data_IF_182384633030
#
_entry.id   IF_182384633030
#
_cell.length_a   1.000
_cell.length_b   1.000
_cell.length_c   1.000
_cell.angle_alpha   90.00
_cell.angle_beta   90.00
_cell.angle_gamma   90.00
#
_symmetry.space_group_name_H-M   'P 1'
#
loop_
_entity.id
_entity.type
_entity.pdbx_description
1 polymer ?
#
# COMPACT_ATOMS: atom_id res chain seq x y z
N UNK A 1 9.35 -6.32 -1.67
CA UNK A 1 8.61 -6.72 -0.78
C UNK A 1 8.82 -5.27 0.55
N UNK A 2 9.87 -5.03 0.91
CA UNK A 2 9.81 -4.04 1.69
C UNK A 2 9.17 -2.50 1.10
N UNK A 3 9.40 -1.87 -0.20
CA UNK A 3 8.17 -0.98 -0.75
C UNK A 3 6.97 -1.32 -1.03
N UNK A 4 6.66 -2.47 -0.39
CA UNK A 4 5.23 -2.99 -0.66
C UNK A 4 4.64 -2.93 0.97
N UNK A 5 5.31 -3.16 1.85
CA UNK A 5 4.75 -3.14 3.05
C UNK A 5 5.21 -1.47 3.75
N UNK A 6 6.00 -0.88 3.53
CA UNK A 6 6.36 0.00 4.23
C UNK A 6 6.05 1.52 3.18
N UNK A 7 5.56 1.44 1.79
CA UNK A 7 5.10 2.66 1.12
C UNK A 7 4.27 2.29 0.69
N UNK A 8 3.62 1.05 0.42
CA UNK A 8 2.09 1.02 -0.33
C UNK A 8 0.78 0.88 0.65
N UNK A 9 1.55 0.79 2.08
CA UNK A 9 0.37 0.82 3.18
C UNK A 9 0.28 2.40 3.65
N UNK A 10 0.64 3.50 2.76
CA UNK A 10 0.70 5.10 2.71
C UNK A 10 -0.22 5.42 2.16
N UNK A 11 -0.88 5.22 0.80
CA UNK A 11 -1.66 5.52 0.43
C UNK A 11 -2.71 4.55 0.20
N UNK A 12 -2.83 3.32 1.26
CA UNK A 12 -4.02 2.37 1.69
C UNK A 12 -4.90 3.20 3.04
N UNK A 13 -3.66 3.85 4.36
CA UNK A 13 -4.14 4.00 5.30
C UNK A 13 -4.42 5.81 4.82
N UNK A 14 -3.92 6.54 3.78
CA UNK A 14 -4.31 7.31 3.16
C UNK A 14 -6.31 7.59 2.64
N UNK A 15 -6.76 6.66 1.84
CA UNK A 15 -7.56 5.84 1.60
C UNK A 15 -8.79 5.90 2.38
N UNK A 16 -8.32 4.70 3.02
CA UNK A 16 -8.92 4.10 4.77
C UNK A 16 -9.54 5.35 5.18
N UNK A 17 -8.33 6.30 6.00
CA UNK A 17 -9.18 7.12 6.91
C UNK A 17 -9.21 8.79 6.34
N UNK A 18 -9.46 9.18 4.80
CA UNK A 18 -9.53 10.57 4.36
C UNK A 18 -10.94 10.30 4.69
N UNK A 19 -11.89 9.74 3.29
CA UNK A 19 -13.24 10.14 3.09
C UNK A 19 -14.29 9.39 4.07
N UNK A 20 -14.97 10.03 4.62
CA UNK A 20 -15.87 9.82 5.65
C UNK A 20 -16.77 8.09 5.47
N UNK A 21 -16.82 7.94 4.11
CA UNK A 21 -17.77 6.41 3.67
C UNK A 21 -16.63 5.72 3.68
N UNK A 22 -15.33 5.33 3.06
CA UNK A 22 -14.35 4.61 4.06
C UNK A 22 -14.27 4.52 5.10
N UNK A 23 -14.07 5.51 5.87
CA UNK A 23 -13.62 5.78 7.68
C UNK A 23 -15.16 4.81 7.98
N UNK A 24 -16.57 5.21 7.27
CA UNK A 24 -17.63 4.22 7.85
C UNK A 24 -17.50 2.79 7.65
N UNK A 25 -17.17 2.51 6.65
CA UNK A 25 -17.39 1.39 6.26
C UNK A 25 -16.23 0.13 7.07
N UNK A 26 -14.74 0.73 6.55
CA UNK A 26 -14.00 0.01 7.45
C UNK A 26 -13.99 -0.07 9.37
N UNK A 27 -14.32 1.27 10.13
CA UNK A 27 -14.40 1.13 11.21
C UNK A 27 -15.60 0.03 11.51
N UNK A 28 -16.55 -0.14 10.59
CA UNK A 28 -17.77 -1.34 10.97
C UNK A 28 -16.66 -2.93 11.52
N UNK A 29 -16.15 -3.39 10.35
CA UNK A 29 -15.58 -4.61 10.09
C UNK A 29 -14.36 -4.79 11.11
N UNK A 30 -13.01 -3.81 11.20
CA UNK A 30 -12.40 -3.47 11.87
C UNK A 30 -12.30 -3.46 13.36
N UNK A 31 -13.88 -2.99 13.96
CA UNK A 31 -14.00 -2.89 15.31
C UNK A 31 -14.38 -4.44 15.45
N UNK A 32 -14.74 -5.15 15.08
CA UNK A 32 -15.49 -6.31 15.53
C UNK A 32 -13.78 -7.24 15.80
N UNK A 33 -12.45 -7.54 15.25
CA UNK A 33 -11.21 -7.84 15.80
C UNK A 33 -10.68 -6.98 17.16
N UNK A 34 -10.90 -6.22 16.96
CA UNK A 34 -10.45 -4.69 18.21
C UNK A 34 -11.87 -5.22 19.53
N UNK A 35 -13.20 -5.74 19.09
CA UNK A 35 -14.11 -5.92 20.22
C UNK A 35 -13.39 -6.92 21.42
N UNK A 36 -12.37 -8.07 20.74
CA UNK A 36 -11.67 -8.87 21.60
C UNK A 36 -11.58 -8.47 22.83
N UNK A 37 -10.61 -7.34 22.71
CA UNK A 37 -9.71 -6.73 23.35
C UNK A 37 -10.59 -5.53 24.40
N UNK A 38 -11.64 -5.31 24.03
CA UNK A 38 -12.42 -4.19 25.34
C UNK A 38 -14.17 -5.27 25.05
N UNK A 39 -13.83 -5.97 26.30
CA UNK A 39 -15.23 -7.07 26.54
C UNK A 39 -16.09 -5.94 26.57
N UNK A 40 -15.96 -4.73 28.06
CA UNK A 40 -17.05 -3.92 28.26
C UNK A 40 -17.65 -2.79 27.61
N UNK A 41 -17.20 -2.36 26.34
CA UNK A 41 -17.68 -1.68 25.56
C UNK A 41 -19.02 -2.42 24.84
N UNK A 42 -19.93 -1.82 24.60
CA UNK A 42 -20.97 -1.88 23.31
C UNK A 42 -20.29 -1.30 22.26
N UNK A 43 -20.81 -2.63 20.82
CA UNK A 43 -20.46 -2.42 19.96
C UNK A 43 -19.92 -0.64 18.91
N UNK A 44 -20.86 0.21 19.48
CA UNK A 44 -21.12 1.56 19.09
C UNK A 44 -19.84 2.20 19.48
N UNK A 45 -19.46 1.74 20.62
CA UNK A 45 -18.14 2.97 21.14
C UNK A 45 -16.86 1.81 20.54
N UNK A 46 -16.82 0.76 20.72
CA UNK A 46 -15.46 0.08 20.06
C UNK A 46 -15.57 0.66 18.51
N UNK A 47 -16.52 0.80 17.62
CA UNK A 47 -16.50 1.28 16.40
C UNK A 47 -16.03 2.91 16.29
N UNK A 48 -16.30 3.34 17.40
CA UNK A 48 -16.06 4.95 17.44
C UNK A 48 -14.79 5.07 18.20
N UNK A 49 -14.49 4.28 19.06
CA UNK A 49 -12.83 4.39 19.48
C UNK A 49 -12.11 3.94 18.60
N UNK A 50 -12.33 2.83 17.85
CA UNK A 50 -11.04 2.09 16.79
C UNK A 50 -10.62 3.04 15.71
N UNK A 51 -12.33 3.81 14.94
CA UNK A 51 -11.78 5.13 14.18
C UNK A 51 -11.25 6.12 14.48
N UNK A 52 -11.72 6.59 15.90
CA UNK A 52 -10.98 7.89 16.35
C UNK A 52 -9.07 7.76 16.78
N UNK A 53 -8.83 6.29 16.73
CA UNK A 53 -7.51 5.71 17.12
C UNK A 53 -7.16 5.50 15.84
N UNK A 54 -7.26 5.23 14.37
CA UNK A 54 -7.04 5.32 13.04
C UNK A 54 -6.31 6.49 12.83
N UNK A 55 -7.82 7.05 12.61
CA UNK A 55 -7.49 9.00 12.13
C UNK A 55 -6.79 10.12 12.83
N UNK A 56 -6.13 9.14 14.20
CA UNK A 56 -5.20 10.41 14.82
C UNK A 56 -4.34 9.77 14.55
N UNK A 57 -3.76 8.83 14.07
CA UNK A 57 -2.35 8.44 13.42
C UNK A 57 -2.01 8.46 12.07
N UNK A 58 -3.43 9.55 11.30
CA UNK A 58 -2.82 9.38 9.49
C UNK A 58 -1.55 10.47 9.62
N UNK A 59 -1.34 11.22 10.66
CA UNK A 59 0.02 12.04 10.54
C UNK A 59 1.11 11.54 10.52
N UNK A 60 1.16 10.43 11.11
CA UNK A 60 2.39 10.00 11.80
C UNK A 60 2.52 8.55 10.47
N UNK A 61 1.88 8.43 9.51
CA UNK A 61 1.75 7.34 8.12
C UNK A 61 1.99 8.56 7.19
N UNK A 62 1.84 10.08 7.08
CA UNK A 62 2.09 11.19 6.74
C UNK A 62 1.20 11.14 5.58
N UNK A 63 -0.22 10.45 5.75
CA UNK A 63 -1.80 11.00 5.54
C UNK A 63 -2.48 12.03 5.92
N UNK A 64 -1.40 12.83 5.52
CA UNK A 64 -1.95 14.39 5.39
C UNK A 64 -2.59 15.27 4.15
N UNK A 65 -2.93 16.57 4.66
CA UNK A 65 -3.32 17.28 2.86
C UNK A 65 -2.46 17.66 2.13
N UNK A 66 -1.47 17.72 2.56
CA UNK A 66 0.14 18.49 2.26
C UNK A 66 0.55 17.18 1.15
N UNK A 67 0.53 16.25 1.86
CA UNK A 67 0.79 14.55 1.15
C UNK A 67 -0.10 13.55 0.34
N UNK A 68 -1.38 14.81 0.40
CA UNK A 68 -2.40 13.77 -0.21
C UNK A 68 -2.01 13.53 -2.03
N UNK A 69 -1.33 14.58 -2.54
CA UNK A 69 -1.82 14.22 -3.91
C UNK A 69 0.05 13.31 -4.63
N UNK A 70 1.19 13.35 -3.66
CA UNK A 70 1.74 12.28 -3.86
C UNK A 70 1.51 10.99 -3.59
N UNK A 71 1.19 10.41 -2.42
CA UNK A 71 0.24 9.49 -2.20
C UNK A 71 -1.32 8.72 -3.06
N UNK A 72 -2.09 9.63 -3.70
CA UNK A 72 -2.22 8.94 -4.39
C UNK A 72 -1.91 8.89 -5.92
N UNK A 73 -1.11 9.76 -6.23
CA UNK A 73 -0.63 9.59 -7.25
C UNK A 73 0.38 8.19 -7.59
N UNK A 74 1.37 7.86 -6.10
CA UNK A 74 1.94 6.54 -6.20
C UNK A 74 1.39 5.02 -6.18
N UNK A 75 -0.01 4.90 -5.71
CA UNK A 75 -1.11 4.05 -6.00
C UNK A 75 -1.32 3.55 -7.18
N UNK A 76 -1.64 5.23 -7.83
CA UNK A 76 -2.18 4.68 -9.84
C UNK A 76 -0.60 4.39 -10.23
N UNK A 77 0.26 4.89 -9.69
CA UNK A 77 1.61 4.21 -10.76
C UNK A 77 1.88 3.02 -10.24
N UNK A 78 1.78 2.61 -9.45
CA UNK A 78 1.47 0.88 -8.74
C UNK A 78 0.69 0.14 -9.54
N UNK A 79 -0.57 0.46 -9.52
CA UNK A 79 -1.41 0.03 -10.41
C UNK A 79 -1.54 -0.37 -11.94
N UNK A 80 -0.78 0.83 -12.66
CA UNK A 80 -0.77 1.33 -13.91
C UNK A 80 0.89 0.28 -14.29
N UNK A 81 1.97 0.34 -13.02
CA UNK A 81 3.03 -0.63 -13.65
C UNK A 81 2.76 -1.92 -13.60
N UNK A 82 1.38 -2.46 -12.61
CA UNK A 82 0.99 -4.06 -12.13
C UNK A 82 0.30 -4.32 -13.66
N UNK A 83 -0.64 -3.18 -14.31
CA UNK A 83 -1.91 -3.66 -15.25
C UNK A 83 -1.31 -4.36 -16.48
N UNK A 84 -0.07 -4.05 -17.00
CA UNK A 84 -0.07 -4.67 -18.41
C UNK A 84 1.08 -6.00 -18.20
N UNK A 85 0.79 -6.79 -16.98
CA UNK A 85 1.61 -7.59 -16.96
C UNK A 85 1.33 -8.75 -15.97
N UNK A 86 0.20 -8.22 -15.28
CA UNK A 86 -0.96 -9.47 -14.71
C UNK A 86 -1.38 -10.55 -15.56
N UNK A 87 -1.38 -11.54 -15.49
CA UNK A 87 -2.14 -12.22 -16.46
C UNK A 87 -2.34 -13.79 -15.21
N UNK A 88 -3.02 -14.31 -16.12
CA UNK A 88 -3.04 -16.26 -15.34
C UNK A 88 -2.30 -16.77 -15.45
N UNK A 89 -1.90 -17.00 -14.12
CA UNK A 89 -0.37 -17.63 -13.92
C UNK A 89 1.07 -16.75 -13.97
N UNK A 90 0.58 -15.28 -14.05
CA UNK A 90 1.75 -14.79 -14.04
C UNK A 90 2.04 -14.05 -13.22
N UNK A 91 3.41 -13.97 -12.46
CA UNK A 91 3.57 -13.31 -11.43
C UNK A 91 5.34 -12.65 -11.77
N UNK A 92 5.34 -11.62 -10.62
CA UNK A 92 7.06 -10.87 -10.72
C UNK A 92 7.65 -11.38 -11.32
N UNK A 93 7.97 -12.66 -10.95
CA UNK A 93 9.58 -13.52 -11.16
C UNK A 93 8.96 -14.95 -12.04
N UNK A 94 7.99 -14.78 -12.88
CA UNK A 94 7.31 -16.26 -13.54
C UNK A 94 5.85 -16.45 -13.40
N UNK A 95 5.71 -17.92 -13.34
CA UNK A 95 4.79 -18.34 -13.22
C UNK A 95 4.14 -19.20 -11.73
N UNK A 96 5.33 -18.66 -11.08
CA UNK A 96 5.28 -19.33 -9.53
C UNK A 96 5.15 -17.61 -8.61
N UNK A 97 4.28 -17.60 -7.67
CA UNK A 97 4.39 -16.71 -6.74
C UNK A 97 5.52 -16.63 -6.01
N UNK A 98 5.69 -15.11 -5.81
CA UNK A 98 7.35 -15.43 -4.98
C UNK A 98 6.83 -14.08 -3.58
N UNK A 99 7.16 -14.00 -2.68
CA UNK A 99 7.38 -13.00 -1.75
C UNK A 99 7.17 -11.64 -1.98
N UNK A 100 7.08 -11.00 -3.11
CA UNK A 100 6.87 -9.77 -3.53
C UNK A 100 5.81 -9.58 -3.80
N UNK A 101 4.95 -10.96 -4.67
CA UNK A 101 3.75 -11.04 -5.17
C UNK A 101 3.21 -10.94 -3.84
N UNK A 102 3.43 -11.63 -2.64
CA UNK A 102 2.71 -11.57 -1.61
C UNK A 102 2.31 -10.55 -1.14
N UNK A 103 3.71 -9.84 -1.09
CA UNK A 103 3.48 -8.12 0.08
C UNK A 103 2.84 -7.39 -0.61
N UNK A 104 2.74 -7.73 -2.45
CA UNK A 104 2.19 -6.62 -3.08
C UNK A 104 0.68 -7.03 -2.76
N UNK A 105 0.11 -8.20 -2.78
CA UNK A 105 -0.79 -8.91 -3.18
C UNK A 105 -1.54 -8.11 -1.43
N UNK A 106 -0.69 -8.37 -0.33
CA UNK A 106 -1.76 -7.86 1.47
C UNK A 106 -1.85 -6.05 0.91
N UNK A 107 -1.34 -5.03 0.84
CA UNK A 107 -1.67 -4.04 0.41
C UNK A 107 -2.74 -3.98 -0.72
N UNK A 108 -2.31 -4.66 -1.79
CA UNK A 108 -3.62 -3.82 -2.95
C UNK A 108 -4.45 -4.70 -2.51
N UNK A 109 -4.76 -6.39 -1.99
CA UNK A 109 -6.28 -6.74 -1.03
C UNK A 109 -6.71 -5.46 -0.76
N UNK A 110 -6.13 -5.05 0.26
CA UNK A 110 -7.12 -4.14 1.54
C UNK A 110 -7.32 -2.84 0.50
N UNK A 111 -6.89 -2.49 -0.65
CA UNK A 111 -6.78 -1.10 -1.31
C UNK A 111 -7.93 -1.64 -2.47
N UNK A 112 -8.29 -3.13 -2.37
CA UNK A 112 -9.26 -3.22 -3.49
C UNK A 112 -10.88 -3.86 -2.30
N UNK A 113 -10.59 -3.14 -1.40
CA UNK A 113 -11.80 -3.44 -0.60
C UNK A 113 -12.36 -2.43 0.04
N UNK A 114 -11.50 -1.00 -0.01
CA UNK A 114 -12.00 -0.41 0.74
C UNK A 114 -12.85 0.54 -0.37
N UNK A 115 -14.12 1.05 -0.21
CA UNK A 115 -14.84 2.00 -1.35
C UNK A 115 -13.73 2.76 -2.24
N UNK A 116 -13.35 3.80 -2.36
CA UNK A 116 -12.75 4.69 -2.88
C UNK A 116 -11.74 3.78 -3.22
N UNK A 117 -10.70 3.63 -3.07
CA UNK A 117 -9.47 2.78 -3.58
C UNK A 117 -10.33 1.77 -4.64
N UNK A 118 -10.54 1.09 -4.50
CA UNK A 118 -11.40 0.03 -5.14
C UNK A 118 -12.34 0.69 -6.48
N UNK A 119 -12.50 1.50 -6.24
CA UNK A 119 -13.31 2.40 -7.40
C UNK A 119 -11.95 2.51 -8.44
N UNK A 120 -10.89 3.31 -7.77
CA UNK A 120 -10.16 3.68 -8.83
C UNK A 120 -9.19 2.14 -9.32
N UNK A 121 -9.41 1.31 -8.87
CA UNK A 121 -8.48 0.36 -9.06
C UNK A 121 -9.24 -0.36 -10.06
N UNK A 122 -10.68 -0.40 -9.70
CA UNK A 122 -11.46 -1.36 -11.31
C UNK A 122 -11.43 -0.06 -12.77
N UNK A 123 -11.37 1.29 -12.45
CA UNK A 123 -11.51 2.04 -13.23
C UNK A 123 -10.31 1.82 -13.87
N UNK A 124 -8.60 2.33 -13.94
CA UNK A 124 -7.60 2.05 -14.41
C UNK A 124 -7.35 0.92 -14.40
N UNK A 125 -7.48 0.04 -13.38
CA UNK A 125 -6.67 -0.97 -13.45
C UNK A 125 -7.44 -2.50 -13.57
N UNK A 126 -8.49 -3.60 -14.16
CA UNK A 126 -9.19 -3.96 -13.87
C UNK A 126 -8.29 -5.29 -14.08
N UNK A 127 -7.38 -5.96 -14.85
CA UNK A 127 -6.74 -7.00 -14.66
C UNK A 127 -6.37 -7.20 -13.32
N UNK A 128 -5.59 -6.05 -12.67
CA UNK A 128 -4.82 -6.20 -11.52
C UNK A 128 -5.75 -6.51 -10.25
N UNK A 129 -7.08 -5.75 -10.49
CA UNK A 129 -8.50 -6.07 -9.17
C UNK A 129 -8.12 -7.71 -9.60
N UNK A 130 -8.70 -8.28 -11.16
CA UNK A 130 -8.90 -9.54 -11.04
C UNK A 130 -7.37 -10.40 -10.43
N UNK A 131 -6.37 -10.09 -10.78
CA UNK A 131 -5.12 -10.57 -10.03
C UNK A 131 -5.53 -10.43 -8.64
N UNK A 132 -5.66 -9.88 -7.74
CA UNK A 132 -5.70 -9.26 -6.88
C UNK A 132 -6.66 -10.54 -5.95
N UNK A 133 -7.76 -10.39 -7.17
CA UNK A 133 -8.97 -11.89 -6.11
C UNK A 133 -8.58 -12.94 -6.28
N UNK A 134 -7.91 -13.30 -7.62
CA UNK A 134 -7.20 -14.78 -8.12
C UNK A 134 -5.98 -14.98 -6.91
N UNK A 135 -5.28 -13.93 -6.62
CA UNK A 135 -3.80 -13.97 -5.46
C UNK A 135 -4.36 -14.30 -4.18
N UNK A 136 -5.82 -14.60 -3.66
CA UNK A 136 -6.43 -14.83 -2.39
C UNK A 136 -6.01 -16.59 -2.05
N UNK A 137 -6.25 -17.08 -2.91
CA UNK A 137 -6.51 -18.71 -2.85
C UNK A 137 -5.18 -19.17 -3.94
N UNK A 138 -3.95 -19.28 -3.74
CA UNK A 138 -2.65 -19.57 -4.67
C UNK A 138 -2.15 -20.86 -4.05
N UNK A 139 -3.64 -22.21 -3.51
CA UNK A 139 -3.33 -23.74 -3.23
C UNK A 139 -3.24 -23.52 -4.90
N UNK A 140 -2.01 -25.12 -4.63
CA UNK A 140 -1.82 -25.99 -6.04
C UNK A 140 -1.34 -25.09 -7.47
N UNK A 141 -0.93 -23.57 -6.97
CA UNK A 141 -0.02 -22.74 -8.30
C UNK A 141 1.48 -22.96 -7.97
N UNK A 142 2.23 -23.99 -8.82
CA UNK A 142 3.31 -24.62 -8.72
C UNK A 142 4.23 -24.20 -10.17
N UNK A 143 4.46 -23.07 -10.75
CA UNK A 143 5.00 -22.81 -12.02
C UNK A 143 6.76 -23.11 -11.60
N UNK A 144 6.61 -22.54 -13.15
CA UNK A 144 8.81 -22.37 -13.13
C UNK A 144 8.93 -20.80 -12.89
N UNK A 145 10.23 -21.09 -12.45
CA UNK A 145 10.47 -19.50 -12.14
C UNK A 145 10.61 -19.02 -13.11
N UNK A 146 11.11 -17.53 -13.31
CA UNK A 146 11.76 -16.90 -14.52
C UNK A 146 13.02 -17.55 -14.99
N UNK A 147 13.81 -17.87 -16.12
CA UNK A 147 15.39 -17.91 -16.13
C UNK A 147 15.85 -17.17 -16.03
N UNK A 148 17.16 -16.92 -15.49
CA UNK A 148 18.28 -16.13 -15.10
C UNK A 148 18.72 -15.66 -16.22
N UNK A 149 18.72 -16.05 -17.39
CA UNK A 149 19.20 -15.40 -18.69
C UNK A 149 17.99 -15.04 -19.40
N UNK A 150 16.81 -15.13 -18.77
CA UNK A 150 15.89 -13.73 -19.30
C UNK A 150 15.95 -12.49 -18.74
N UNK A 151 16.87 -12.53 -18.07
CA UNK A 151 16.98 -11.29 -16.66
C UNK A 151 15.48 -10.96 -16.06
N UNK A 152 15.79 -9.66 -15.77
CA UNK A 152 14.86 -9.12 -14.94
C UNK A 152 13.58 -8.81 -15.66
N UNK A 153 12.52 -9.09 -14.81
CA UNK A 153 10.72 -9.06 -15.52
C UNK A 153 10.54 -7.75 -16.17
N UNK A 154 9.76 -7.15 -17.40
CA UNK A 154 9.51 -6.36 -17.03
C UNK A 154 8.11 -5.60 -15.85
N UNK A 155 7.37 -6.51 -15.37
CA UNK A 155 6.75 -6.26 -14.08
C UNK A 155 8.04 -5.67 -13.10
N UNK A 156 8.81 -6.16 -12.98
CA UNK A 156 9.93 -6.15 -11.95
C UNK A 156 10.76 -4.65 -12.42
N UNK A 157 10.89 -4.47 -13.27
CA UNK A 157 11.24 -3.52 -14.20
C UNK A 157 10.81 -1.68 -13.61
N UNK A 158 9.46 -2.04 -13.95
CA UNK A 158 8.16 -0.69 -13.98
C UNK A 158 7.98 -0.67 -12.24
N UNK A 159 8.10 -1.87 -11.27
CA UNK A 159 8.11 -1.47 -9.72
C UNK A 159 9.48 -1.10 -9.08
N UNK A 160 10.58 -1.48 -9.66
CA UNK A 160 11.90 -1.03 -9.72
C UNK A 160 12.11 0.63 -9.78
N UNK A 161 11.42 0.94 -10.90
CA UNK A 161 11.42 2.51 -11.38
C UNK A 161 10.56 3.24 -10.45
N UNK A 162 9.44 2.85 -9.64
CA UNK A 162 8.80 3.80 -8.59
C UNK A 162 9.52 3.74 -7.22
N UNK A 163 9.93 2.31 -7.43
CA UNK A 163 11.14 2.21 -5.80
C UNK A 163 12.34 3.56 -6.07
N UNK A 164 13.07 3.67 -7.21
CA UNK A 164 14.19 4.62 -7.42
C UNK A 164 13.83 5.71 -7.68
N UNK A 165 12.68 6.38 -8.13
CA UNK A 165 11.87 7.70 -8.15
C UNK A 165 11.39 8.42 -6.76
N UNK A 166 10.79 7.33 -6.19
CA UNK A 166 10.50 7.45 -4.70
C UNK A 166 10.80 6.98 -3.48
N UNK A 167 10.73 5.82 -3.22
CA UNK A 167 10.98 4.85 -2.15
C UNK A 167 12.29 5.02 -1.65
N UNK A 168 13.52 5.05 -2.81
CA UNK A 168 14.98 4.87 -2.12
C UNK A 168 15.57 6.72 -1.84
N UNK A 169 15.01 7.71 -2.43
CA UNK A 169 15.00 8.86 -2.37
C UNK A 169 14.05 9.37 -0.97
N UNK A 170 12.92 8.56 -0.61
CA UNK A 170 12.38 8.69 0.93
C UNK A 170 13.46 7.96 2.25
N UNK A 171 13.74 7.11 1.63
CA UNK A 171 14.45 6.14 2.89
C UNK A 171 15.76 7.06 3.19
N UNK A 172 16.80 7.56 2.07
CA UNK A 172 17.62 8.33 2.19
C UNK A 172 17.39 10.05 2.56
N UNK A 173 16.07 9.98 2.35
CA UNK A 173 15.99 11.85 3.62
C UNK A 173 15.82 10.76 5.28
N UNK A 174 15.57 10.46 4.81
CA UNK A 174 14.46 9.76 6.41
C UNK A 174 16.02 9.38 6.95
N UNK A 175 16.97 8.66 6.71
CA UNK A 175 18.03 8.69 7.32
C UNK A 175 18.62 9.74 7.72
N UNK A 176 19.19 10.63 6.85
CA UNK A 176 19.83 11.96 6.83
C UNK A 176 18.94 13.01 7.56
N UNK A 177 17.94 13.09 7.97
CA UNK A 177 17.01 14.19 8.39
C UNK A 177 16.86 13.51 10.12
N UNK A 178 16.73 11.83 10.24
CA UNK A 178 16.97 10.96 11.75
C UNK A 178 18.39 11.57 11.90
N UNK A 179 19.21 10.67 11.61
CA UNK A 179 20.91 11.26 11.48
C UNK A 179 21.12 12.88 12.90
N UNK A 180 20.73 13.89 11.50
CA UNK A 180 20.80 15.27 11.72
C UNK A 180 20.01 15.78 12.78
N UNK A 181 18.80 14.79 13.69
CA UNK A 181 18.16 15.46 14.61
C UNK A 181 17.05 16.43 14.15
N UNK A 182 16.47 16.49 12.55
CA UNK A 182 15.69 17.04 12.18
C UNK A 182 14.14 16.65 12.79
N UNK A 183 13.67 17.55 12.75
CA UNK A 183 12.11 17.25 13.22
C UNK A 183 11.35 17.03 11.79
N UNK A 184 11.44 17.23 10.86
CA UNK A 184 11.16 17.28 9.37
C UNK A 184 12.31 16.70 8.65
N UNK A 185 11.29 15.56 7.57
CA UNK A 185 12.10 15.25 6.10
C UNK A 185 10.99 15.62 5.00
N UNK A 186 12.04 16.07 4.13
CA UNK A 186 10.74 16.46 2.97
C UNK A 186 11.57 16.06 1.57
N UNK A 187 10.99 15.34 0.68
CA UNK A 187 11.00 14.82 -0.74
C UNK A 187 9.81 15.53 -1.67
N UNK A 188 10.24 15.57 -3.19
CA UNK A 188 9.37 15.52 -3.90
C UNK A 188 9.80 14.37 -5.08
N UNK A 189 8.50 13.72 -5.32
CA UNK A 189 8.46 12.56 -6.48
C UNK A 189 7.58 13.01 -8.31
N UNK A 190 7.68 12.86 -8.90
CA UNK A 190 6.54 13.54 -10.10
C UNK A 190 6.15 15.28 -9.81
N UNK A 191 6.78 15.95 -9.30
CA UNK A 191 6.41 17.72 -8.84
C UNK A 191 5.38 17.32 -7.71
N UNK A 192 5.17 16.83 -7.02
CA UNK A 192 4.67 16.65 -5.43
C UNK A 192 5.26 16.53 -4.36
N UNK A 193 5.62 17.15 -4.05
CA UNK A 193 5.24 17.00 -2.38
C UNK A 193 5.47 16.07 -1.27
N UNK A 194 6.02 15.62 -0.58
CA UNK A 194 5.68 14.84 0.82
C UNK A 194 6.97 15.13 1.84
N UNK A 195 6.16 14.99 3.33
CA UNK A 195 6.87 15.48 4.01
C UNK A 195 6.33 14.52 5.37
N UNK A 196 6.69 14.40 6.39
CA UNK A 196 6.61 13.52 7.58
C UNK A 196 7.74 13.95 8.65
N UNK A 197 7.72 13.46 10.08
CA UNK A 197 8.88 13.44 10.94
C UNK A 197 9.57 12.27 10.82
N UNK A 198 11.29 12.77 10.99
CA UNK A 198 12.24 11.54 10.56
C UNK A 198 12.03 10.29 11.59
N UNK A 199 11.62 8.90 10.89
CA UNK A 199 11.42 7.72 12.17
C UNK A 199 13.08 6.70 12.06
N UNK A 200 13.13 6.01 13.01
CA UNK A 200 14.04 5.15 13.11
C UNK A 200 13.37 3.68 12.26
N UNK A 201 13.79 3.04 11.27
CA UNK A 201 14.10 2.13 10.61
C UNK A 201 14.29 1.25 11.89
N UNK A 202 13.45 -0.33 12.15
CA UNK A 202 13.75 -1.10 13.01
C UNK A 202 14.03 -1.78 12.58
#
# INVERSE_FOLDING_TARGET
EDFADEWVVKPLFLYRWWDPEDQSYVSRWGAEEWSVFEPEMTRDEVVAHFRARQVSRMPILGATKENYGLLAESYRRVLLACEPHVGIGQFIFGARPSIADLALYGQLSELGTDPTPMKIMREIAPFTDHWVRRADDLSGVDGAWRAAEDGVSPWAIELLRIVGELYLPFLAANERAFNEGRDRLEIAAWGMPYVLSPFKYQ
#
